data_IF_406686739838
#
_entry.id   IF_406686739838
#
_cell.length_a   1.000
_cell.length_b   1.000
_cell.length_c   1.000
_cell.angle_alpha   90.00
_cell.angle_beta   90.00
_cell.angle_gamma   90.00
#
_symmetry.space_group_name_H-M   'P 1'
#
loop_
_entity.id
_entity.type
_entity.pdbx_description
1 polymer ?
#
# COMPACT_ATOMS: atom_id res chain seq x y z
N UNK A 1 63.29 -15.34 28.28
CA UNK A 1 63.75 -14.56 29.05
C UNK A 1 63.45 -13.40 27.49
N UNK A 2 62.39 -12.45 28.02
CA UNK A 2 62.05 -10.94 27.59
C UNK A 2 60.80 -10.86 28.39
N UNK A 3 61.41 -9.43 28.74
CA UNK A 3 60.43 -8.81 29.27
C UNK A 3 59.01 -8.35 28.86
N UNK A 4 57.94 -8.34 29.58
CA UNK A 4 56.66 -7.90 29.34
C UNK A 4 56.52 -6.12 30.36
N UNK A 5 57.08 -5.14 29.43
CA UNK A 5 57.24 -3.78 30.57
C UNK A 5 55.39 -3.98 30.09
N UNK A 6 54.73 -3.69 31.36
CA UNK A 6 53.48 -2.94 31.36
C UNK A 6 53.70 -1.45 31.47
N UNK A 7 53.31 -0.48 30.44
CA UNK A 7 52.78 1.06 30.66
C UNK A 7 51.35 1.11 31.64
N UNK A 8 52.19 1.27 32.65
CA UNK A 8 50.62 1.89 33.17
C UNK A 8 51.22 3.63 33.01
N UNK A 9 50.08 3.87 32.36
CA UNK A 9 49.81 5.47 32.45
C UNK A 9 49.27 6.03 33.70
N UNK A 10 50.10 6.48 34.20
CA UNK A 10 49.35 7.25 35.67
C UNK A 10 48.53 8.77 35.07
N UNK A 11 46.80 8.89 35.55
CA UNK A 11 46.37 9.42 34.71
C UNK A 11 46.16 10.66 36.29
N UNK A 12 47.19 11.18 37.29
CA UNK A 12 47.15 11.75 38.43
C UNK A 12 47.66 13.18 38.10
N UNK A 13 47.68 13.99 37.23
CA UNK A 13 47.42 15.20 37.14
C UNK A 13 47.12 16.37 35.75
N UNK A 14 45.99 16.27 35.49
CA UNK A 14 45.63 16.87 34.24
C UNK A 14 44.68 17.63 34.77
N UNK A 15 44.71 18.81 34.71
CA UNK A 15 42.87 19.75 35.19
C UNK A 15 42.14 19.84 33.95
N UNK A 16 42.13 19.38 33.20
CA UNK A 16 40.96 19.53 31.77
C UNK A 16 40.62 18.01 31.49
N UNK A 17 40.19 17.27 32.18
CA UNK A 17 39.31 16.61 32.70
C UNK A 17 37.62 17.39 32.37
N UNK A 18 37.31 17.94 31.63
CA UNK A 18 36.00 18.80 31.46
C UNK A 18 35.30 17.81 30.77
N UNK A 19 34.04 17.85 32.07
CA UNK A 19 32.63 17.29 31.60
C UNK A 19 31.95 16.89 30.25
N UNK A 20 32.10 16.10 29.83
CA UNK A 20 31.34 15.98 28.60
C UNK A 20 29.73 15.84 28.65
N UNK A 21 29.10 17.11 28.55
CA UNK A 21 28.05 17.26 29.52
C UNK A 21 27.44 17.04 28.34
N UNK A 22 26.17 15.51 28.78
CA UNK A 22 25.20 15.13 28.24
C UNK A 22 24.68 16.38 27.23
N UNK A 23 24.05 16.49 26.32
CA UNK A 23 23.37 17.46 25.84
C UNK A 23 21.98 17.53 26.91
N UNK A 24 21.27 18.52 27.29
CA UNK A 24 20.23 18.61 28.41
C UNK A 24 18.81 18.45 27.65
N UNK A 25 18.49 17.57 27.91
CA UNK A 25 17.01 17.11 27.19
C UNK A 25 15.73 18.04 26.77
N UNK A 26 15.98 19.21 27.00
CA UNK A 26 15.32 20.46 26.82
C UNK A 26 16.18 21.43 25.44
N UNK A 27 17.03 20.68 24.58
CA UNK A 27 16.89 21.62 23.60
C UNK A 27 16.23 21.23 22.45
N UNK A 28 15.54 20.19 22.24
CA UNK A 28 14.65 19.54 21.23
C UNK A 28 13.36 20.07 20.83
N UNK A 29 13.55 21.03 21.84
CA UNK A 29 12.05 21.21 21.75
C UNK A 29 12.16 23.00 21.27
N UNK A 30 12.90 23.50 21.34
CA UNK A 30 13.29 25.16 21.07
C UNK A 30 13.71 25.05 19.36
N UNK A 31 13.87 24.08 18.72
CA UNK A 31 13.82 23.95 17.11
C UNK A 31 13.18 24.03 16.76
N UNK A 32 12.86 25.81 16.20
CA UNK A 32 11.35 26.18 15.32
C UNK A 32 11.37 24.97 14.19
N UNK A 33 11.98 24.33 13.78
CA UNK A 33 11.76 23.53 12.75
C UNK A 33 10.59 21.99 13.49
N UNK A 34 11.54 22.09 14.59
CA UNK A 34 10.64 20.60 15.39
C UNK A 34 9.30 21.40 15.67
N UNK A 35 9.38 22.25 16.33
CA UNK A 35 7.82 22.63 16.29
C UNK A 35 6.86 22.74 15.37
N UNK A 36 7.29 23.48 14.97
CA UNK A 36 6.58 23.59 13.01
C UNK A 36 5.96 21.83 12.89
N UNK A 37 7.16 20.67 12.75
CA UNK A 37 7.07 19.58 12.34
C UNK A 37 5.57 18.99 13.23
N UNK A 38 5.93 19.40 14.82
CA UNK A 38 4.88 18.68 15.60
C UNK A 38 3.49 19.18 15.22
N UNK A 39 3.35 21.08 15.15
CA UNK A 39 2.14 21.23 15.03
C UNK A 39 1.62 20.67 13.70
N UNK A 40 2.15 20.57 12.18
CA UNK A 40 2.09 20.18 11.15
C UNK A 40 1.32 18.66 11.36
N UNK A 41 1.93 17.64 11.72
CA UNK A 41 1.53 16.44 12.62
C UNK A 41 0.23 16.75 13.87
N UNK A 42 0.00 17.39 14.27
CA UNK A 42 -1.13 17.62 15.16
C UNK A 42 -2.29 18.37 14.45
N UNK A 43 -1.95 18.99 13.46
CA UNK A 43 -3.14 19.97 12.53
C UNK A 43 -3.62 18.69 11.77
N UNK A 44 -2.67 17.38 10.81
CA UNK A 44 -3.16 16.71 10.27
C UNK A 44 -3.84 15.41 11.30
N UNK A 45 -3.13 15.19 12.49
CA UNK A 45 -4.23 14.48 12.79
C UNK A 45 -6.00 14.72 13.33
N UNK A 46 -5.90 16.14 13.79
CA UNK A 46 -6.98 16.93 14.03
C UNK A 46 -8.09 16.72 12.83
N UNK A 47 -7.18 17.19 11.86
CA UNK A 47 -7.72 17.30 10.62
C UNK A 47 -8.12 15.77 10.30
N UNK A 48 -7.84 14.78 10.51
CA UNK A 48 -8.24 13.15 9.97
C UNK A 48 -9.51 12.74 11.23
N UNK A 49 -9.67 13.40 12.65
CA UNK A 49 -10.40 13.28 13.22
C UNK A 49 -11.98 14.11 13.21
N UNK A 50 -11.61 15.08 12.56
CA UNK A 50 -12.75 16.20 12.59
C UNK A 50 -13.13 16.10 10.97
N UNK A 51 -12.51 15.50 10.28
CA UNK A 51 -13.07 14.72 8.60
C UNK A 51 -13.75 13.48 8.81
N UNK A 52 -13.85 12.94 10.22
CA UNK A 52 -13.92 11.60 10.38
C UNK A 52 -13.40 10.67 8.95
N UNK A 53 -11.82 10.12 9.65
CA UNK A 53 -11.36 8.87 9.37
C UNK A 53 -12.48 8.08 9.22
N UNK A 54 -13.49 7.68 7.89
CA UNK A 54 -14.16 6.57 8.45
C UNK A 54 -13.67 5.06 9.45
N UNK A 55 -13.85 5.18 10.30
CA UNK A 55 -13.90 4.01 11.21
C UNK A 55 -15.53 4.30 11.24
N UNK A 56 -16.68 4.19 9.74
CA UNK A 56 -17.47 3.89 9.61
C UNK A 56 -17.61 2.64 10.06
N UNK A 57 -18.39 2.10 10.82
CA UNK A 57 -18.95 0.68 11.08
C UNK A 57 -18.87 -0.12 9.36
N UNK A 58 -18.28 -1.09 9.30
CA UNK A 58 -17.87 -1.83 8.49
C UNK A 58 -19.29 -2.28 7.86
N UNK A 59 -19.90 -1.80 7.12
CA UNK A 59 -21.34 -2.22 6.66
C UNK A 59 -21.16 -3.37 6.31
N UNK A 60 -22.51 -4.14 7.02
CA UNK A 60 -22.82 -5.84 6.51
C UNK A 60 -22.65 -6.08 5.75
N UNK A 61 -21.65 -7.04 5.22
CA UNK A 61 -21.29 -7.63 3.42
C UNK A 61 -22.30 -8.60 3.15
N UNK A 62 -22.45 -8.82 2.68
CA UNK A 62 -23.50 -9.76 1.80
C UNK A 62 -23.35 -11.29 2.41
N UNK A 63 -23.88 -11.92 2.35
CA UNK A 63 -23.43 -13.57 2.47
C UNK A 63 -22.97 -14.40 1.03
N UNK A 64 -21.82 -14.88 1.12
CA UNK A 64 -20.96 -15.75 -0.21
C UNK A 64 -22.06 -16.14 -1.25
N UNK A 65 -21.64 -16.35 -2.06
CA UNK A 65 -22.71 -16.21 -3.14
C UNK A 65 -23.83 -15.67 -3.50
N UNK A 66 -24.19 -14.58 -3.22
CA UNK A 66 -25.59 -13.76 -3.29
C UNK A 66 -25.10 -12.82 -4.64
N UNK A 67 -26.14 -12.74 -5.45
CA UNK A 67 -26.28 -12.17 -6.30
C UNK A 67 -25.89 -10.40 -5.70
N UNK A 68 -25.58 -9.60 -6.20
CA UNK A 68 -25.15 -8.12 -5.91
C UNK A 68 -25.26 -6.68 -6.84
N UNK A 69 -25.87 -6.07 -6.58
CA UNK A 69 -25.54 -4.74 -7.48
C UNK A 69 -24.78 -3.68 -6.57
N UNK A 70 -23.81 -3.14 -6.93
CA UNK A 70 -22.75 -2.04 -6.32
C UNK A 70 -22.68 -1.15 -7.46
N UNK A 71 -22.57 -0.41 -6.79
CA UNK A 71 -22.21 1.05 -7.19
C UNK A 71 -20.82 1.50 -6.53
N UNK A 72 -19.91 1.98 -7.18
CA UNK A 72 -18.96 2.54 -6.45
C UNK A 72 -17.99 3.52 -7.17
N UNK A 73 -16.60 4.11 -6.92
CA UNK A 73 -15.70 4.46 -7.46
C UNK A 73 -14.34 3.81 -7.89
N UNK A 74 -13.96 3.82 -8.59
CA UNK A 74 -12.46 2.89 -9.33
C UNK A 74 -11.29 3.81 -8.46
N UNK A 75 -10.78 3.08 -7.58
CA UNK A 75 -9.70 3.18 -6.63
C UNK A 75 -8.49 2.64 -7.29
N UNK A 76 -8.83 1.59 -7.15
CA UNK A 76 -7.37 0.89 -8.52
C UNK A 76 -7.91 0.07 -9.56
N UNK A 77 -6.62 -0.02 -10.18
CA UNK A 77 -7.01 -1.08 -11.93
C UNK A 77 -5.77 -1.93 -12.04
N UNK A 78 -5.63 -2.93 -12.04
CA UNK A 78 -4.75 -3.99 -12.89
C UNK A 78 -5.41 -4.44 -13.93
N UNK A 79 -4.74 -5.08 -14.56
CA UNK A 79 -5.07 -6.08 -16.23
C UNK A 79 -6.19 -6.82 -16.21
N UNK A 80 -7.02 -7.51 -15.06
CA UNK A 80 -8.18 -8.53 -14.52
C UNK A 80 -9.34 -7.99 -13.51
N UNK A 81 -8.49 -6.95 -12.58
CA UNK A 81 -9.46 -6.68 -11.82
C UNK A 81 -9.61 -5.08 -11.62
N UNK A 82 -10.55 -4.55 -10.98
CA UNK A 82 -10.27 -3.19 -10.39
C UNK A 82 -10.86 -3.14 -8.47
N UNK A 83 -10.68 -2.03 -8.29
CA UNK A 83 -10.75 -2.25 -6.46
C UNK A 83 -11.99 -0.84 -6.52
N UNK A 84 -12.98 -0.96 -5.78
CA UNK A 84 -13.75 -0.39 -5.58
C UNK A 84 -13.70 0.45 -3.85
N UNK A 85 -14.03 1.72 -4.19
CA UNK A 85 -14.40 2.81 -2.93
C UNK A 85 -15.52 3.56 -2.81
N UNK A 86 -15.83 3.44 -2.04
CA UNK A 86 -17.36 4.55 -1.41
C UNK A 86 -18.24 3.85 -2.17
N UNK A 87 -18.35 2.84 -1.68
CA UNK A 87 -19.30 1.33 -1.92
C UNK A 87 -20.73 1.67 -1.58
N UNK A 88 -22.12 1.57 -2.42
CA UNK A 88 -23.16 1.28 -2.01
C UNK A 88 -23.84 -0.28 -2.69
N UNK A 89 -24.14 -1.04 -2.11
CA UNK A 89 -24.36 -2.56 -1.88
C UNK A 89 -25.96 -1.79 -2.53
N UNK A 90 -26.78 -2.91 -3.54
CA UNK A 90 -27.76 -3.13 -3.65
C UNK A 90 -28.27 -4.38 -3.65
N UNK A 91 -29.11 -5.31 -2.23
CA UNK A 91 -29.26 -6.38 -2.40
C UNK A 91 -30.68 -6.48 -2.14
N UNK A 92 -31.93 -7.49 -2.69
CA UNK A 92 -33.04 -7.37 -1.97
C UNK A 92 -33.65 -5.82 -2.15
N UNK A 93 -33.30 -5.10 -3.18
CA UNK A 93 -33.98 -3.77 -2.95
C UNK A 93 -33.61 -2.78 -1.84
N UNK A 94 -32.91 -3.76 -0.81
CA UNK A 94 -32.06 -2.98 0.35
C UNK A 94 -31.19 -2.03 -0.24
N UNK A 95 -30.73 -0.89 -0.37
CA UNK A 95 -29.22 -0.23 0.08
C UNK A 95 -28.47 -0.09 1.43
N UNK A 96 -27.45 -0.53 1.01
CA UNK A 96 -26.63 -0.25 2.39
C UNK A 96 -25.28 0.03 1.73
N UNK A 97 -24.63 1.57 2.69
CA UNK A 97 -23.11 1.85 2.10
C UNK A 97 -21.99 0.81 2.83
N UNK A 98 -21.48 0.43 2.30
CA UNK A 98 -20.00 -0.09 2.92
C UNK A 98 -18.72 1.20 2.76
N UNK A 99 -17.55 0.91 3.96
CA UNK A 99 -16.77 1.96 4.07
C UNK A 99 -15.46 0.89 3.53
N UNK A 100 -15.60 0.58 3.21
CA UNK A 100 -13.84 -0.42 3.20
C UNK A 100 -13.97 -0.39 1.27
N UNK A 101 -13.25 -1.62 0.83
CA UNK A 101 -12.78 -1.56 -0.61
C UNK A 101 -13.51 -3.11 -0.74
N UNK A 102 -14.15 -3.16 -1.97
CA UNK A 102 -14.32 -4.47 -2.90
C UNK A 102 -12.92 -4.28 -4.26
N UNK A 103 -12.68 -5.69 -4.15
CA UNK A 103 -12.01 -6.55 -5.13
C UNK A 103 -13.03 -6.72 -6.75
N UNK A 104 -13.49 -6.19 -7.57
CA UNK A 104 -13.82 -7.00 -8.78
C UNK A 104 -13.38 -7.31 -9.96
N UNK A 105 -13.32 -8.74 -10.28
CA UNK A 105 -13.15 -9.75 -11.06
C UNK A 105 -14.22 -9.58 -12.07
N UNK A 106 -13.57 -8.61 -13.47
CA UNK A 106 -14.68 -8.68 -14.51
C UNK A 106 -14.65 -9.69 -15.22
N UNK A 107 -15.99 -10.03 -15.62
CA UNK A 107 -15.77 -11.07 -17.18
C UNK A 107 -15.47 -10.44 -18.51
N UNK A 108 -15.28 -9.54 -18.60
CA UNK A 108 -14.65 -9.09 -20.04
C UNK A 108 -13.64 -8.60 -19.24
N UNK A 109 -11.83 -8.61 -19.90
CA UNK A 109 -11.11 -7.93 -19.66
C UNK A 109 -10.74 -6.97 -20.53
N UNK A 110 -11.28 -6.42 -21.49
CA UNK A 110 -11.49 -5.51 -22.20
C UNK A 110 -11.97 -4.30 -21.90
N UNK A 111 -12.86 -4.46 -20.89
CA UNK A 111 -14.07 -3.51 -20.42
C UNK A 111 -12.94 -3.08 -19.65
N UNK A 112 -11.93 -3.63 -18.85
CA UNK A 112 -11.09 -3.21 -17.43
C UNK A 112 -10.04 -1.79 -18.43
N UNK A 113 -9.82 -2.34 -19.54
CA UNK A 113 -8.82 -0.98 -20.11
C UNK A 113 -9.62 -0.19 -20.28
N UNK A 114 -10.79 0.33 -20.73
CA UNK A 114 -11.72 1.39 -21.11
C UNK A 114 -12.26 2.15 -19.76
N UNK A 115 -11.69 1.47 -18.65
CA UNK A 115 -12.12 2.20 -17.32
C UNK A 115 -11.00 3.32 -16.96
N UNK A 116 -11.80 4.33 -15.92
CA UNK A 116 -10.58 5.53 -15.21
C UNK A 116 -10.60 5.16 -14.64
N UNK A 117 -9.53 5.88 -13.34
CA UNK A 117 -9.53 6.12 -12.21
C UNK A 117 -10.79 7.14 -11.70
N UNK A 118 -10.83 6.79 -10.53
CA UNK A 118 -11.94 8.14 -9.99
C UNK A 118 -13.37 7.53 -10.69
N UNK A 119 -13.40 7.14 -11.66
CA UNK A 119 -14.73 6.85 -12.74
C UNK A 119 -15.85 5.92 -11.50
N UNK A 120 -17.30 6.36 -11.42
CA UNK A 120 -18.18 6.12 -11.08
C UNK A 120 -18.46 4.86 -11.87
N UNK A 121 -18.96 3.71 -11.38
CA UNK A 121 -19.58 2.84 -12.36
C UNK A 121 -20.65 2.23 -10.92
N UNK A 122 -21.50 1.33 -11.90
CA UNK A 122 -22.30 0.13 -11.54
C UNK A 122 -22.17 -1.40 -11.86
N UNK A 123 -21.95 -2.09 -11.22
CA UNK A 123 -21.59 -3.53 -11.69
C UNK A 123 -22.50 -4.62 -11.09
N UNK A 124 -22.84 -5.09 -11.63
CA UNK A 124 -23.63 -6.67 -11.16
C UNK A 124 -22.37 -7.87 -11.34
N UNK A 125 -22.72 -8.68 -9.95
CA UNK A 125 -21.62 -9.74 -9.68
C UNK A 125 -22.27 -10.64 -8.68
N UNK A 126 -21.56 -11.49 -8.26
CA UNK A 126 -21.61 -12.81 -7.30
C UNK A 126 -20.40 -12.03 -6.34
N UNK A 127 -21.04 -12.24 -4.98
CA UNK A 127 -20.02 -11.63 -3.87
C UNK A 127 -19.55 -12.51 -3.45
N UNK A 128 -18.50 -12.64 -3.08
CA UNK A 128 -17.41 -14.05 -2.19
C UNK A 128 -16.80 -13.16 -1.62
N UNK A 129 -16.65 -13.79 0.12
CA UNK A 129 -15.46 -13.56 0.90
C UNK A 129 -14.24 -13.90 0.70
N UNK A 130 -13.08 -13.50 1.50
CA UNK A 130 -11.70 -14.53 1.27
C UNK A 130 -11.91 -15.37 1.77
N UNK A 131 -11.56 -16.30 1.26
CA UNK A 131 -10.69 -17.66 1.84
C UNK A 131 -9.85 -17.70 3.44
N UNK A 132 -9.94 -18.15 4.30
CA UNK A 132 -9.07 -18.23 5.37
C UNK A 132 -8.13 -18.70 5.38
N UNK A 133 -7.01 -19.05 5.57
CA UNK A 133 -5.93 -20.26 5.95
C UNK A 133 -6.55 -21.41 6.50
N UNK A 134 -6.66 -22.41 5.45
CA UNK A 134 -6.90 -23.23 6.61
C UNK A 134 -6.00 -24.65 7.03
N UNK A 135 -4.85 -24.87 6.54
CA UNK A 135 -3.58 -25.40 7.18
C UNK A 135 -2.77 -24.48 7.65
N UNK A 136 -1.51 -24.95 8.51
CA UNK A 136 -0.56 -23.93 9.54
C UNK A 136 0.54 -23.83 8.66
N UNK A 137 0.69 -22.57 7.71
CA UNK A 137 1.76 -21.75 6.84
C UNK A 137 1.33 -21.28 5.92
N UNK A 138 -0.19 -21.76 5.55
CA UNK A 138 -0.81 -21.69 4.01
C UNK A 138 -0.56 -19.64 4.43
N UNK A 139 -0.67 -19.00 2.85
CA UNK A 139 -0.57 -17.59 3.04
C UNK A 139 -2.53 -17.45 3.24
N UNK A 140 -2.44 -16.59 4.63
CA UNK A 140 -4.22 -16.12 4.52
C UNK A 140 -4.18 -14.69 3.84
N UNK A 141 -5.14 -15.35 2.95
CA UNK A 141 -5.92 -14.40 1.96
C UNK A 141 -6.48 -13.31 2.47
N UNK A 142 -7.69 -13.45 3.38
CA UNK A 142 -8.33 -12.72 4.28
C UNK A 142 -7.72 -11.55 4.95
N UNK A 143 -6.85 -12.50 5.89
CA UNK A 143 -5.92 -11.24 6.30
C UNK A 143 -5.35 -10.62 5.99
N UNK A 144 -4.36 -10.84 4.96
CA UNK A 144 -4.15 -9.91 4.16
C UNK A 144 -4.73 -8.99 3.54
N UNK A 145 -5.96 -9.47 2.61
CA UNK A 145 -7.14 -8.52 1.95
C UNK A 145 -7.60 -7.18 2.98
N UNK A 146 -7.67 -8.14 4.36
CA UNK A 146 -8.59 -6.79 5.09
C UNK A 146 -7.14 -5.84 5.38
N UNK A 147 -6.09 -6.35 5.79
CA UNK A 147 -4.92 -5.37 6.03
C UNK A 147 -4.72 -4.20 4.98
N UNK A 148 -5.22 -4.75 3.82
CA UNK A 148 -5.79 -3.49 3.00
C UNK A 148 -6.68 -2.56 2.83
N UNK A 149 -7.39 -2.99 3.55
CA UNK A 149 -9.66 -2.43 3.34
C UNK A 149 -10.04 -3.34 2.82
N UNK A 150 -9.59 -4.46 2.15
CA UNK A 150 -10.39 -4.83 0.81
C UNK A 150 -11.14 -5.86 1.62
N UNK A 151 -12.19 -5.97 1.96
CA UNK A 151 -13.84 -6.88 2.87
C UNK A 151 -14.09 -8.19 2.31
N UNK A 152 -13.49 -8.00 0.68
CA UNK A 152 -14.79 -9.12 0.12
C UNK A 152 -13.90 -9.03 -1.99
N UNK A 153 -14.55 -10.39 -2.44
CA UNK A 153 -14.36 -9.62 -3.91
C UNK A 153 -15.77 -9.97 -4.49
N UNK A 154 -16.07 -9.31 -6.01
CA UNK A 154 -17.41 -9.80 -6.84
C UNK A 154 -16.55 -10.32 -7.91
N UNK A 155 -17.53 -11.42 -8.17
CA UNK A 155 -17.04 -12.77 -9.52
C UNK A 155 -17.86 -12.27 -10.21
N UNK A 156 -17.44 -12.16 -11.21
CA UNK A 156 -17.75 -12.45 -12.56
C UNK A 156 -18.86 -11.31 -12.59
N UNK A 157 -18.17 -9.86 -12.77
CA UNK A 157 -19.29 -8.51 -12.21
C UNK A 157 -18.80 -8.34 -14.10
N UNK A 158 -19.92 -7.81 -14.33
CA UNK A 158 -20.60 -7.13 -15.26
C UNK A 158 -20.74 -5.68 -15.27
N UNK A 159 -20.69 -4.86 -16.11
CA UNK A 159 -20.68 -3.26 -16.30
C UNK A 159 -21.89 -2.80 -16.55
N UNK A 160 -22.85 -2.71 -15.70
CA UNK A 160 -24.07 -2.33 -16.17
C UNK A 160 -24.41 -0.47 -16.89
N UNK A 161 -23.15 0.32 -16.07
CA UNK A 161 -23.55 1.70 -16.41
C UNK A 161 -21.90 2.62 -16.06
N UNK A 162 -21.02 3.67 -16.40
CA UNK A 162 -19.75 4.15 -16.27
C UNK A 162 -20.12 5.58 -16.49
N UNK A 163 -19.77 6.48 -15.55
CA UNK A 163 -20.18 8.01 -15.75
C UNK A 163 -18.84 7.83 -16.58
N UNK A 164 -19.22 9.74 -16.98
CA UNK A 164 -18.21 9.85 -18.01
C UNK A 164 -16.82 11.17 -16.94
N UNK A 165 -17.07 11.21 -15.55
CA UNK A 165 -16.65 11.79 -14.43
C UNK A 165 -15.42 11.02 -13.86
N UNK A 166 -14.12 11.91 -14.14
CA UNK A 166 -12.92 10.69 -13.64
C UNK A 166 -12.05 11.79 -12.93
N UNK A 167 -10.99 11.40 -11.99
CA UNK A 167 -9.89 11.72 -11.85
C UNK A 167 -8.54 11.66 -12.88
N UNK A 168 -8.68 13.04 -13.34
CA UNK A 168 -7.84 13.09 -14.35
C UNK A 168 -6.74 13.37 -13.82
N UNK A 169 -6.02 13.71 -12.65
CA UNK A 169 -4.53 13.47 -12.13
C UNK A 169 -4.31 12.77 -12.00
N UNK A 170 -5.22 11.33 -11.10
CA UNK A 170 -4.45 10.09 -11.00
C UNK A 170 -4.61 9.35 -12.41
N UNK A 171 -5.18 9.32 -12.96
CA UNK A 171 -4.85 8.72 -14.30
C UNK A 171 -4.23 9.17 -15.36
N UNK A 172 -4.11 10.53 -14.84
CA UNK A 172 -2.29 11.38 -15.81
C UNK A 172 -1.10 10.43 -14.91
N UNK A 173 -1.25 10.30 -13.73
CA UNK A 173 -0.20 9.54 -13.13
C UNK A 173 -0.36 7.82 -13.06
N UNK A 174 -1.06 7.33 -13.36
CA UNK A 174 -1.03 6.35 -13.73
C UNK A 174 -0.64 5.61 -15.08
N UNK A 175 -1.31 6.73 -16.22
CA UNK A 175 -0.72 6.58 -17.62
C UNK A 175 0.98 6.74 -17.67
N UNK A 176 1.53 7.76 -16.60
CA UNK A 176 2.69 8.10 -17.10
C UNK A 176 3.48 6.82 -15.89
N UNK A 177 3.03 6.47 -14.85
CA UNK A 177 3.56 5.23 -14.51
C UNK A 177 3.84 3.70 -15.02
N UNK A 178 2.69 3.74 -16.03
CA UNK A 178 2.44 2.29 -17.71
C UNK A 178 3.20 2.83 -18.39
N UNK A 179 3.87 4.25 -18.84
CA UNK A 179 4.44 4.40 -19.75
C UNK A 179 6.37 4.30 -19.38
N UNK A 180 6.51 4.53 -18.08
CA UNK A 180 7.76 4.50 -17.55
C UNK A 180 8.23 2.66 -17.43
N UNK A 181 7.32 2.00 -16.50
CA UNK A 181 7.44 0.59 -16.95
C UNK A 181 7.61 -0.38 -18.26
N UNK A 182 6.79 0.42 -19.50
CA UNK A 182 6.91 -0.27 -20.65
C UNK A 182 7.93 -0.02 -21.21
N UNK A 183 9.04 1.45 -20.93
CA UNK A 183 9.95 1.86 -21.13
C UNK A 183 11.19 0.77 -20.79
N UNK A 184 11.11 0.22 -19.29
CA UNK A 184 12.10 -0.06 -18.35
C UNK A 184 11.98 -1.50 -19.40
N UNK A 185 10.77 -1.84 -19.43
CA UNK A 185 10.57 -3.31 -20.26
C UNK A 185 11.41 -3.52 -21.87
N UNK A 186 11.40 -2.19 -22.12
CA UNK A 186 12.40 -2.61 -23.77
C UNK A 186 13.74 -1.96 -23.65
N UNK A 187 14.04 -1.20 -22.63
CA UNK A 187 15.62 -0.99 -22.49
C UNK A 187 16.73 -2.30 -21.97
N UNK A 188 16.03 -2.55 -20.77
CA UNK A 188 16.34 -3.95 -20.09
C UNK A 188 16.12 -5.48 -20.50
N UNK A 189 17.17 -6.35 -20.37
CA UNK A 189 17.03 -7.16 -19.88
C UNK A 189 15.62 -7.86 -19.44
N UNK A 190 14.96 -8.84 -19.62
CA UNK A 190 14.00 -9.38 -18.62
C UNK A 190 13.86 -9.67 -17.35
N UNK A 191 15.30 -9.96 -16.38
CA UNK A 191 15.31 -10.02 -15.19
C UNK A 191 15.51 -8.64 -14.35
N UNK A 192 16.51 -7.74 -15.61
CA UNK A 192 16.91 -6.66 -14.66
C UNK A 192 15.70 -5.75 -14.86
N UNK A 193 15.12 -5.43 -15.97
CA UNK A 193 13.58 -5.06 -15.77
C UNK A 193 12.84 -4.99 -14.78
N UNK A 194 12.00 -6.56 -14.15
CA UNK A 194 11.51 -6.98 -13.41
C UNK A 194 12.23 -6.16 -12.17
N UNK A 195 13.49 -6.26 -11.61
CA UNK A 195 14.36 -5.28 -10.70
C UNK A 195 14.00 -3.63 -10.32
N UNK A 196 14.32 -3.29 -12.09
CA UNK A 196 14.24 -1.74 -11.93
C UNK A 196 12.62 -1.50 -11.75
N UNK A 197 11.54 -1.94 -12.19
CA UNK A 197 10.25 -1.89 -12.22
C UNK A 197 9.77 -2.24 -10.18
N UNK A 198 10.14 -3.09 -9.86
CA UNK A 198 10.41 -3.15 -8.50
C UNK A 198 10.83 -2.10 -7.51
N UNK A 199 11.98 -1.77 -7.81
CA UNK A 199 12.46 -0.66 -7.54
C UNK A 199 12.04 0.45 -7.57
N UNK A 200 11.55 1.27 -8.62
CA UNK A 200 11.26 2.69 -9.38
C UNK A 200 9.70 2.54 -8.88
N UNK A 201 9.11 1.70 -9.58
CA UNK A 201 7.70 1.77 -9.56
C UNK A 201 6.94 0.91 -8.04
N UNK A 202 7.81 -0.02 -7.65
CA UNK A 202 7.30 -0.31 -6.23
C UNK A 202 6.25 -1.84 -6.92
N UNK A 203 6.46 -1.89 -8.14
CA UNK A 203 5.70 -3.35 -9.29
C UNK A 203 6.09 -4.83 -7.89
N UNK A 204 6.22 -5.52 -7.11
CA UNK A 204 6.80 -6.62 -6.43
C UNK A 204 6.21 -8.03 -7.29
N UNK A 205 4.97 -7.76 -7.62
CA UNK A 205 4.27 -8.98 -8.20
C UNK A 205 4.63 -9.54 -9.65
N UNK A 206 5.48 -8.43 -10.33
CA UNK A 206 6.10 -8.81 -11.54
C UNK A 206 7.94 -9.28 -11.73
N UNK A 207 8.30 -9.10 -10.33
CA UNK A 207 9.69 -9.68 -9.77
C UNK A 207 9.84 -11.26 -10.33
N UNK A 208 10.47 -11.36 -10.85
CA UNK A 208 11.25 -12.47 -11.36
C UNK A 208 11.34 -13.31 -9.91
N UNK A 209 11.03 -14.75 -10.05
CA UNK A 209 11.15 -15.50 -9.09
C UNK A 209 12.30 -16.01 -8.51
N UNK A 210 13.18 -16.30 -9.22
CA UNK A 210 14.76 -16.73 -8.75
C UNK A 210 15.35 -15.34 -8.73
N UNK A 211 15.40 -13.92 -9.01
CA UNK A 211 15.50 -12.81 -8.45
C UNK A 211 15.02 -12.72 -7.43
N UNK A 212 13.88 -12.63 -6.74
CA UNK A 212 13.48 -12.97 -5.41
C UNK A 212 14.11 -14.19 -4.44
N UNK A 213 14.25 -15.24 -5.14
CA UNK A 213 14.81 -16.35 -4.22
C UNK A 213 16.15 -15.79 -3.91
N UNK A 214 16.79 -15.21 -5.15
CA UNK A 214 18.56 -14.86 -4.79
C UNK A 214 18.49 -13.92 -3.78
N UNK A 215 17.37 -12.62 -3.34
CA UNK A 215 17.54 -11.53 -2.86
C UNK A 215 17.13 -12.18 -1.33
N UNK A 216 16.38 -12.77 -1.20
CA UNK A 216 15.87 -13.70 0.16
C UNK A 216 16.96 -14.56 0.74
N UNK A 217 17.78 -15.45 0.14
CA UNK A 217 19.01 -15.96 0.33
C UNK A 217 20.30 -15.53 0.38
N UNK A 218 20.50 -13.80 0.19
CA UNK A 218 21.23 -12.61 0.83
C UNK A 218 20.73 -12.20 1.64
N UNK A 219 19.44 -12.21 2.34
CA UNK A 219 19.00 -11.32 3.25
C UNK A 219 18.82 -9.73 3.07
N UNK A 220 18.55 -9.81 1.83
CA UNK A 220 18.23 -8.13 1.35
C UNK A 220 17.66 -7.87 0.32
N UNK A 221 16.28 -9.17 1.04
CA UNK A 221 14.47 -8.90 0.32
C UNK A 221 14.03 -7.39 1.03
N UNK A 222 14.27 -7.38 2.26
CA UNK A 222 14.13 -5.98 2.72
C UNK A 222 14.39 -4.73 1.45
N UNK A 223 15.17 -4.45 1.01
CA UNK A 223 15.95 -3.67 0.33
C UNK A 223 14.52 -3.30 -1.18
N UNK A 224 14.50 -4.70 -1.66
CA UNK A 224 13.08 -4.84 -2.61
C UNK A 224 11.47 -4.08 -1.58
N UNK A 225 11.34 -4.27 -0.30
CA UNK A 225 10.39 -3.94 -0.21
C UNK A 225 10.47 -2.27 0.35
N UNK A 226 11.47 -1.84 0.95
CA UNK A 226 11.67 -0.19 1.37
C UNK A 226 11.54 0.69 0.12
N UNK A 227 12.17 0.79 -1.11
CA UNK A 227 12.60 1.38 -2.52
C UNK A 227 10.93 1.86 -3.05
N UNK A 228 10.08 1.18 -2.62
CA UNK A 228 8.61 1.53 -3.28
C UNK A 228 7.67 2.90 -2.11
N UNK A 229 8.56 3.18 -0.86
CA UNK A 229 7.90 3.87 0.19
C UNK A 229 8.73 5.55 -0.30
N UNK A 230 9.80 5.53 -0.85
CA UNK A 230 10.91 6.35 -0.74
C UNK A 230 10.65 7.46 -1.85
N UNK A 231 9.13 7.32 -2.94
CA UNK A 231 8.59 7.67 -3.71
C UNK A 231 7.35 8.58 -3.83
#
# INVERSE_FOLDING_TARGET
MRDRTVFALDCRNSPDCGQAGLPAEGSLMRRPLFMACLCLVIVLAIGRILTGADTGDAGVLPPDGSPVKITGRIDTRTSETIILKSISIIQNDLKYSYSGKLQCELTNTQEVQSLRLGQHIVLEGVFSHFDAATNHGEFDVRAYSAGKGIGGRVRKAQILAAEEDYSFLREKLFAFRRRLHDRLAKVFPEKEASVMQTLLLGEKEELDAEVKALYQRNGIAHILSISGLHI
#
